data_IF_093454204183
#
_entry.id   IF_093454204183
#
_cell.length_a   1.000
_cell.length_b   1.000
_cell.length_c   1.000
_cell.angle_alpha   90.00
_cell.angle_beta   90.00
_cell.angle_gamma   90.00
#
_symmetry.space_group_name_H-M   'P 1'
#
loop_
_entity.id
_entity.type
_entity.pdbx_description
1 polymer ?
#
# COMPACT_ATOMS: atom_id res chain seq x y z
N UNK A 1 4.29 -4.22 13.69
CA UNK A 1 2.84 -4.43 14.56
C UNK A 1 2.43 -5.56 13.93
N UNK A 2 1.46 -6.80 14.59
CA UNK A 2 1.01 -7.87 14.06
C UNK A 2 -0.08 -7.55 13.62
N UNK A 3 -0.16 -8.33 12.21
CA UNK A 3 -1.20 -8.47 11.36
C UNK A 3 -2.63 -9.00 12.09
N UNK A 4 -2.45 -9.96 13.42
CA UNK A 4 -3.48 -9.60 14.12
C UNK A 4 -4.40 -8.63 14.82
N UNK A 5 -2.84 -7.27 15.03
CA UNK A 5 -3.53 -6.03 15.82
C UNK A 5 -4.83 -5.29 14.98
N UNK A 6 -4.62 -5.55 13.24
CA UNK A 6 -5.02 -4.93 12.36
C UNK A 6 -6.61 -5.53 12.57
N UNK A 7 -6.94 -6.62 12.67
CA UNK A 7 -8.08 -7.14 12.53
C UNK A 7 -8.97 -7.00 13.68
N UNK A 8 -8.39 -6.50 14.98
CA UNK A 8 -9.33 -6.45 16.00
C UNK A 8 -10.03 -4.81 16.41
N UNK A 9 -9.48 -4.36 15.11
CA UNK A 9 -10.05 -3.06 15.45
C UNK A 9 -9.97 -1.77 16.73
N UNK A 10 -9.23 -2.59 17.24
CA UNK A 10 -8.23 -1.72 18.99
C UNK A 10 -7.53 -0.85 17.90
N UNK A 11 -7.73 0.94 18.43
CA UNK A 11 -6.85 1.56 18.28
C UNK A 11 -5.45 1.44 17.95
N UNK A 12 -4.89 1.58 16.45
CA UNK A 12 -3.27 1.23 16.47
C UNK A 12 -2.42 1.93 17.39
N UNK A 13 -1.69 1.31 17.82
CA UNK A 13 -0.32 1.63 18.73
C UNK A 13 0.34 2.66 17.60
N UNK A 14 0.67 3.29 18.08
CA UNK A 14 2.05 4.48 17.16
C UNK A 14 3.02 3.53 16.96
N UNK A 15 3.01 3.05 16.01
CA UNK A 15 4.58 2.54 15.17
C UNK A 15 5.92 3.15 15.44
N UNK A 16 6.56 2.63 16.15
CA UNK A 16 7.52 2.95 16.34
C UNK A 16 8.80 3.07 15.17
N UNK A 17 9.52 3.87 15.10
CA UNK A 17 10.06 3.94 13.63
C UNK A 17 11.81 3.11 13.82
N UNK A 18 11.69 2.03 12.91
CA UNK A 18 12.94 0.94 12.96
C UNK A 18 13.80 1.65 11.09
N UNK A 19 14.79 1.13 11.27
CA UNK A 19 15.53 1.55 9.79
C UNK A 19 14.88 0.46 8.61
N UNK A 20 14.14 -0.68 9.13
CA UNK A 20 13.37 -1.86 8.15
C UNK A 20 12.21 -1.04 7.46
N UNK A 21 11.56 0.22 8.35
CA UNK A 21 9.99 0.89 8.01
C UNK A 21 10.09 2.23 7.77
N UNK A 22 10.68 2.50 6.11
CA UNK A 22 11.49 3.74 5.85
C UNK A 22 9.58 4.97 5.81
N UNK A 23 9.83 5.73 6.27
CA UNK A 23 8.88 6.69 6.47
C UNK A 23 8.37 7.00 5.13
N UNK A 24 8.46 6.91 4.11
CA UNK A 24 7.57 7.27 2.77
C UNK A 24 6.65 6.36 2.39
N UNK A 25 6.69 5.12 3.12
CA UNK A 25 5.37 3.84 3.08
C UNK A 25 4.26 4.83 4.13
N UNK A 26 4.28 5.17 5.20
CA UNK A 26 3.81 5.64 6.34
C UNK A 26 3.05 6.70 6.01
N UNK A 27 2.13 6.94 5.38
CA UNK A 27 1.23 7.85 5.56
C UNK A 27 -0.29 8.11 5.73
N UNK A 28 -0.37 8.16 6.87
CA UNK A 28 -1.76 7.94 7.86
C UNK A 28 -1.34 7.56 8.78
N UNK A 29 -2.52 6.87 9.38
CA UNK A 29 -2.03 5.47 10.61
C UNK A 29 -1.66 4.42 10.44
N UNK A 30 -1.99 4.16 8.89
CA UNK A 30 -1.42 2.94 8.47
C UNK A 30 -0.56 2.48 7.81
N UNK A 31 0.28 1.60 7.39
CA UNK A 31 1.40 1.56 6.95
C UNK A 31 0.72 0.81 5.35
N UNK A 32 1.16 1.67 4.01
CA UNK A 32 0.23 0.72 2.94
C UNK A 32 0.16 -0.57 3.05
N UNK A 33 1.36 -1.43 2.86
CA UNK A 33 1.45 -2.60 2.77
C UNK A 33 0.82 -3.69 4.21
N UNK A 34 0.17 -2.30 4.93
CA UNK A 34 -0.20 -3.31 6.39
C UNK A 34 -1.89 -3.58 6.03
N UNK A 35 -2.38 -2.35 5.60
CA UNK A 35 -3.79 -1.96 4.64
C UNK A 35 -3.57 -3.08 3.67
N UNK A 36 -2.71 -3.13 3.01
CA UNK A 36 -2.86 -4.51 1.85
C UNK A 36 -3.09 -6.04 2.34
N UNK A 37 -2.25 -6.03 3.27
CA UNK A 37 -2.12 -7.40 4.30
C UNK A 37 -4.05 -7.66 4.77
N UNK A 38 -4.02 -6.77 5.74
CA UNK A 38 -5.43 -6.62 6.03
C UNK A 38 -6.70 -6.89 5.44
N UNK A 39 -6.54 -6.02 4.03
CA UNK A 39 -7.54 -6.54 2.77
C UNK A 39 -7.40 -7.59 2.51
N UNK A 40 -6.34 -8.30 2.44
CA UNK A 40 -6.00 -9.44 2.00
C UNK A 40 -6.08 -9.00 0.25
N UNK A 41 -5.44 -7.97 -0.18
CA UNK A 41 -5.75 -7.85 -1.93
C UNK A 41 -4.53 -8.71 -2.40
N UNK A 42 -4.69 -9.06 -3.96
CA UNK A 42 -3.42 -9.84 -4.43
C UNK A 42 -2.34 -8.48 -5.47
N UNK A 43 -1.36 -9.46 -5.64
CA UNK A 43 -0.71 -9.27 -6.38
C UNK A 43 -1.22 -8.11 -7.18
N UNK A 44 -1.85 -7.96 -8.00
CA UNK A 44 -2.38 -6.54 -8.86
C UNK A 44 -2.91 -5.15 -7.92
N UNK A 45 -3.58 -5.78 -7.64
CA UNK A 45 -4.32 -4.92 -6.65
C UNK A 45 -3.61 -4.24 -5.75
N UNK A 46 -2.85 -4.71 -4.79
CA UNK A 46 -2.08 -4.31 -3.53
C UNK A 46 -0.86 -3.85 -4.63
N UNK A 47 -0.41 -3.50 -5.72
CA UNK A 47 0.75 -2.75 -6.26
C UNK A 47 -0.32 -1.59 -6.92
N UNK A 48 -1.68 -1.98 -6.81
CA UNK A 48 -2.38 -0.53 -7.67
C UNK A 48 -2.86 0.52 -6.65
N UNK A 49 -2.86 -0.19 -5.13
CA UNK A 49 -2.87 0.53 -3.86
C UNK A 49 -1.39 1.61 -3.56
N UNK A 50 -0.27 0.52 -3.67
CA UNK A 50 0.69 0.98 -3.59
C UNK A 50 1.60 2.38 -4.42
N UNK A 51 1.60 2.36 -5.72
CA UNK A 51 1.90 3.18 -6.18
C UNK A 51 0.67 4.32 -5.93
N UNK A 52 -0.69 4.03 -5.94
CA UNK A 52 -1.41 5.24 -5.69
C UNK A 52 -1.06 5.81 -4.58
N UNK A 53 -0.98 5.36 -3.44
CA UNK A 53 -0.26 6.02 -2.15
C UNK A 53 0.93 7.04 -2.29
N UNK A 54 1.89 5.99 -3.17
CA UNK A 54 3.46 6.51 -3.37
C UNK A 54 3.66 7.62 -4.52
N UNK A 55 2.54 8.13 -5.41
CA UNK A 55 2.68 9.16 -5.92
C UNK A 55 2.38 10.69 -5.26
N UNK A 56 3.30 11.03 -5.87
CA UNK A 56 4.27 12.23 -5.44
C UNK A 56 4.83 12.49 -3.91
N UNK A 57 4.84 11.68 -3.65
CA UNK A 57 5.94 11.37 -2.31
C UNK A 57 7.06 10.65 -2.45
N UNK A 58 7.70 10.06 -3.52
CA UNK A 58 8.81 8.75 -3.35
C UNK A 58 9.50 9.66 -4.22
N UNK A 59 8.61 9.15 -5.74
CA UNK A 59 8.85 9.62 -7.14
C UNK A 59 8.25 10.14 -7.62
N UNK A 60 8.32 10.97 -8.89
CA UNK A 60 7.40 11.56 -9.58
C UNK A 60 6.28 10.97 -9.79
N UNK A 61 5.12 11.96 -9.47
CA UNK A 61 3.62 11.69 -9.20
C UNK A 61 3.35 11.48 -10.48
N UNK A 62 3.72 11.30 -11.77
CA UNK A 62 3.15 11.09 -12.98
C UNK A 62 3.49 9.88 -13.17
N UNK A 63 4.96 9.48 -13.17
CA UNK A 63 5.65 7.99 -13.46
C UNK A 63 4.31 6.73 -12.15
N UNK A 64 4.01 7.21 -11.21
CA UNK A 64 3.81 6.35 -10.46
C UNK A 64 2.30 6.03 -10.73
N UNK A 65 1.70 7.22 -11.01
CA UNK A 65 -0.13 7.13 -11.27
C UNK A 65 0.17 6.22 -12.66
N UNK A 66 1.19 6.59 -13.75
CA UNK A 66 1.71 5.44 -14.46
C UNK A 66 1.39 3.95 -14.36
N UNK A 67 2.66 3.74 -13.00
CA UNK A 67 2.49 2.31 -12.48
C UNK A 67 0.90 1.59 -12.07
N UNK A 68 0.31 2.34 -11.53
CA UNK A 68 -0.92 1.78 -11.12
C UNK A 68 -1.70 1.70 -12.09
N UNK A 69 -1.84 2.28 -12.98
CA UNK A 69 -2.81 2.05 -14.94
C UNK A 69 -2.09 0.85 -15.23
N UNK A 70 -1.10 0.92 -14.96
CA UNK A 70 -0.15 -0.76 -15.54
C UNK A 70 -0.64 -1.83 -15.58
N UNK A 71 -0.87 -1.73 -13.87
CA UNK A 71 -1.45 -2.75 -12.91
C UNK A 71 -3.01 -3.35 -12.77
N UNK A 72 -3.59 -2.41 -13.50
CA UNK A 72 -4.80 -1.83 -13.93
C UNK A 72 -5.10 -2.68 -14.86
N UNK A 73 -4.42 -2.22 -16.16
CA UNK A 73 -4.66 -2.46 -17.54
C UNK A 73 -4.91 -4.52 -17.27
N UNK A 74 -3.24 -4.65 -16.57
CA UNK A 74 -3.21 -6.04 -16.59
C UNK A 74 -4.12 -7.00 -16.10
N UNK A 75 -4.73 -6.31 -14.92
CA UNK A 75 -5.88 -7.45 -14.44
C UNK A 75 -7.11 -7.40 -14.96
N UNK A 76 -7.12 -6.51 -15.73
CA UNK A 76 -8.38 -5.94 -16.80
C UNK A 76 -8.22 -7.11 -17.83
N UNK A 77 -6.91 -7.31 -18.67
CA UNK A 77 -6.19 -8.25 -19.26
C UNK A 77 -6.50 -9.31 -18.74
N UNK A 78 -6.29 -9.29 -17.50
CA UNK A 78 -6.21 -11.26 -17.05
C UNK A 78 -7.90 -11.65 -16.53
N UNK A 79 -8.54 -10.93 -16.12
CA UNK A 79 -10.08 -11.21 -16.43
C UNK A 79 -10.42 -11.54 -17.57
N UNK A 80 -10.76 -10.70 -18.74
CA UNK A 80 -11.31 -11.22 -20.08
C UNK A 80 -10.18 -12.34 -20.90
#
# INVERSE_FOLDING_TARGET
>A
MNVEDLRSGAPLKPVDFTPEDPAHYQRGKIQVWDFIADQGLDFFTGNVVKYACRAGHKDDKVQDLKKAKAYIDKLIDLCS
#
